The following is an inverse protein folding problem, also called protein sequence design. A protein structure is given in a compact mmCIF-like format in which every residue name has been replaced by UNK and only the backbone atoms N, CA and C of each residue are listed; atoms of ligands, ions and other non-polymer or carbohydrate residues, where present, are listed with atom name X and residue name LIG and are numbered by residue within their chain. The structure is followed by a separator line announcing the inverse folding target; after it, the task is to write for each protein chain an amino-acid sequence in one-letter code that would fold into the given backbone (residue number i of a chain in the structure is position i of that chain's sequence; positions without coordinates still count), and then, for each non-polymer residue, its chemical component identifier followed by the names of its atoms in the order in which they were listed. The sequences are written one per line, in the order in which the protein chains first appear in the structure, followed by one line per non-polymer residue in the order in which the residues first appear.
data_IF_302126956025
#
_entry.id   IF_302126956025
#
_cell.length_a   1.000
_cell.length_b   1.000
_cell.length_c   1.000
_cell.angle_alpha   90.00
_cell.angle_beta   90.00
_cell.angle_gamma   90.00
#
_symmetry.space_group_name_H-M   'P 1'
#
loop_
_entity.id
_entity.type
_entity.pdbx_description
1 polymer ?
#
# COMPACT_ATOMS: atom_id res chain seq x y z
N UNK A 1 22.90 21.03 1.71
CA UNK A 1 22.53 20.83 0.21
C UNK A 1 21.75 19.89 0.90
N UNK A 2 20.09 20.00 1.01
CA UNK A 2 19.36 18.79 1.27
C UNK A 2 19.47 18.02 0.00
N UNK A 3 19.38 16.85 -0.24
CA UNK A 3 19.35 16.14 -1.65
C UNK A 3 18.08 15.58 -1.39
N UNK A 4 17.68 16.13 -3.08
CA UNK A 4 16.01 15.98 -2.85
C UNK A 4 15.60 14.36 -2.48
N UNK A 5 14.62 14.08 -2.17
CA UNK A 5 14.70 12.80 -1.90
C UNK A 5 14.16 11.97 -3.52
N UNK A 6 14.65 10.62 -2.68
CA UNK A 6 14.72 10.03 -4.47
C UNK A 6 12.99 8.74 -4.68
N UNK A 7 12.33 9.25 -5.80
CA UNK A 7 11.05 9.31 -6.25
C UNK A 7 10.84 7.92 -5.74
N UNK A 8 9.90 7.73 -5.43
CA UNK A 8 9.03 6.49 -5.52
C UNK A 8 8.23 5.99 -6.54
N UNK A 9 8.38 5.02 -7.21
CA UNK A 9 7.34 4.93 -8.11
C UNK A 9 6.49 3.83 -7.84
N UNK A 10 5.08 3.85 -7.24
CA UNK A 10 4.32 2.07 -6.56
C UNK A 10 3.91 1.64 -7.40
N UNK A 11 4.08 1.14 -8.95
CA UNK A 11 3.94 0.51 -9.64
C UNK A 11 5.35 -0.15 -10.87
N UNK A 12 6.48 0.34 -10.07
CA UNK A 12 7.71 -0.17 -10.63
C UNK A 12 8.22 -0.68 -9.14
N UNK A 13 8.34 -0.24 -8.34
CA UNK A 13 9.67 0.17 -6.97
C UNK A 13 8.76 -1.12 -5.95
N UNK A 14 7.50 -1.40 -6.49
CA UNK A 14 7.12 -2.39 -5.22
C UNK A 14 6.64 -3.73 -5.98
N UNK A 15 6.66 -4.56 -6.13
CA UNK A 15 6.18 -6.06 -6.83
C UNK A 15 4.27 -6.24 -6.28
N UNK A 16 4.18 -5.90 -4.87
CA UNK A 16 2.66 -5.77 -4.82
C UNK A 16 1.81 -4.83 -5.71
N UNK A 17 2.65 -3.75 -5.99
CA UNK A 17 2.06 -2.24 -6.42
C UNK A 17 2.32 -2.92 -8.08
N UNK A 18 3.48 -3.67 -8.59
CA UNK A 18 3.31 -4.11 -10.13
C UNK A 18 2.26 -4.81 -10.21
N UNK A 19 1.68 -6.24 -9.54
CA UNK A 19 0.97 -6.60 -9.30
C UNK A 19 -0.71 -6.35 -9.52
N UNK A 20 -0.52 -5.12 -8.68
CA UNK A 20 -2.26 -4.63 -8.71
C UNK A 20 -2.36 -3.71 -9.92
N UNK A 21 -1.29 -2.62 -10.68
CA UNK A 21 -1.02 -2.73 -11.84
C UNK A 21 -1.66 -4.00 -12.99
N UNK A 22 -1.06 -4.98 -13.18
CA UNK A 22 -1.39 -6.07 -14.16
C UNK A 22 -2.56 -6.68 -14.08
N UNK A 23 -3.16 -6.42 -12.93
CA UNK A 23 -4.75 -7.11 -12.57
C UNK A 23 -5.52 -5.86 -12.94
N UNK A 24 -5.39 -4.66 -12.58
CA UNK A 24 -6.08 -3.41 -13.56
C UNK A 24 -5.84 -3.56 -14.85
N UNK A 25 -4.77 -3.59 -15.41
CA UNK A 25 -5.18 -3.67 -16.59
C UNK A 25 -5.72 -4.57 -17.94
N UNK A 26 -5.60 -5.72 -16.95
CA UNK A 26 -6.14 -6.79 -17.87
C UNK A 26 -8.32 -6.64 -17.40
N UNK A 27 -8.39 -6.31 -16.49
CA UNK A 27 -10.04 -5.05 -16.66
C UNK A 27 -9.67 -4.26 -17.47
N UNK A 28 -9.00 -4.25 -18.54
CA UNK A 28 -8.89 -2.51 -19.39
C UNK A 28 -8.77 -1.33 -18.82
N UNK A 29 -8.11 -1.36 -18.12
CA UNK A 29 -7.62 0.48 -17.24
C UNK A 29 -6.83 0.59 -17.63
N UNK A 30 -6.24 1.59 -17.72
CA UNK A 30 -4.71 2.22 -17.73
C UNK A 30 -4.47 2.72 -16.78
N UNK A 31 -2.44 2.67 -16.61
CA UNK A 31 -1.98 2.40 -15.10
C UNK A 31 -1.41 4.13 -14.90
N UNK A 32 -1.87 5.22 -16.12
CA UNK A 32 -2.60 6.85 -16.09
C UNK A 32 -3.38 6.72 -15.19
N UNK A 33 -4.30 5.88 -15.03
CA UNK A 33 -5.93 5.83 -14.54
C UNK A 33 -5.91 5.49 -13.25
N UNK A 34 -4.83 4.27 -13.02
CA UNK A 34 -4.66 3.81 -11.36
C UNK A 34 -3.95 5.03 -10.85
N UNK A 35 -3.10 5.40 -11.16
CA UNK A 35 -2.32 6.43 -10.74
C UNK A 35 -2.67 7.85 -10.27
N UNK A 36 -3.64 8.32 -11.08
CA UNK A 36 -4.51 9.39 -10.62
C UNK A 36 -5.36 9.18 -9.41
N UNK A 37 -5.86 7.94 -9.75
CA UNK A 37 -6.66 7.35 -8.58
C UNK A 37 -5.90 7.43 -7.16
N UNK A 38 -4.76 7.18 -7.03
CA UNK A 38 -4.10 6.96 -6.34
C UNK A 38 -3.56 8.29 -5.37
N UNK A 39 -2.73 9.07 -6.43
CA UNK A 39 -2.80 10.44 -5.92
C UNK A 39 -3.93 11.39 -5.36
N UNK A 40 -5.26 11.09 -6.03
CA UNK A 40 -6.25 11.77 -5.84
C UNK A 40 -6.86 11.53 -4.40
N UNK A 41 -7.20 9.89 -3.91
CA UNK A 41 -7.12 9.35 -2.80
C UNK A 41 -6.20 9.39 -1.46
N UNK A 42 -5.02 10.02 -1.55
CA UNK A 42 -4.35 10.05 -1.01
C UNK A 42 -3.91 12.30 -1.06
N UNK A 43 -4.54 12.82 -1.55
CA UNK A 43 -4.48 14.11 -1.87
C UNK A 43 -2.84 14.53 -1.71
N UNK A 44 -1.87 13.53 -2.54
CA UNK A 44 -0.68 14.06 -3.15
C UNK A 44 -0.94 14.34 -4.41
N UNK A 45 0.72 14.89 -4.86
CA UNK A 45 1.08 14.94 -5.96
C UNK A 45 2.08 14.48 -6.34
N UNK A 46 2.20 14.08 -8.04
CA UNK A 46 3.53 13.44 -7.96
C UNK A 46 5.10 13.31 -7.41
N UNK A 47 5.36 14.52 -7.26
CA UNK A 47 6.39 14.72 -6.66
C UNK A 47 6.33 14.30 -4.83
N UNK A 48 5.86 14.48 -4.48
CA UNK A 48 5.39 13.82 -3.22
C UNK A 48 5.25 12.35 -3.04
N UNK A 49 5.39 11.76 -4.23
CA UNK A 49 5.39 10.09 -4.27
C UNK A 49 7.28 10.22 -4.41
N UNK A 50 7.88 9.48 -2.70
CA UNK A 50 9.32 9.58 -2.49
C UNK A 50 9.40 8.30 -1.38
N UNK A 51 10.51 7.78 -1.74
CA UNK A 51 11.11 7.01 -0.42
C UNK A 51 11.32 7.40 0.89
N UNK A 52 10.65 6.78 1.83
CA UNK A 52 10.95 7.22 3.17
C UNK A 52 12.26 6.70 2.88
N UNK A 53 13.11 7.95 4.15
CA UNK A 53 14.61 7.82 4.45
C UNK A 53 15.07 6.42 5.12
N UNK A 54 16.04 5.61 5.04
CA UNK A 54 15.95 4.31 5.42
C UNK A 54 16.34 4.34 6.93
N UNK A 55 16.79 4.98 7.43
CA UNK A 55 16.72 5.26 9.06
C UNK A 55 15.29 5.28 9.51
N UNK A 56 14.62 6.26 9.05
CA UNK A 56 12.88 5.69 9.24
C UNK A 56 12.28 4.80 8.95
N UNK A 57 12.45 4.58 7.75
CA UNK A 57 12.16 2.87 7.16
C UNK A 57 11.81 1.90 8.17
N UNK A 58 13.70 1.50 8.81
CA UNK A 58 13.47 0.84 9.50
C UNK A 58 13.03 0.84 10.68
N UNK A 59 12.75 2.27 11.49
CA UNK A 59 11.74 2.28 12.64
C UNK A 59 10.34 2.03 12.27
N UNK A 60 9.77 2.56 11.11
CA UNK A 60 8.38 2.76 10.78
C UNK A 60 8.05 0.80 10.57
N UNK A 61 9.22 -0.04 9.90
CA UNK A 61 9.00 -1.55 9.28
C UNK A 61 9.19 -2.57 11.15
N UNK A 62 9.27 -1.54 11.76
CA UNK A 62 9.35 -2.06 13.47
C UNK A 62 7.76 -1.70 13.97
N UNK A 63 7.64 -0.78 13.85
CA UNK A 63 6.48 -0.09 14.67
C UNK A 63 5.15 -0.55 14.24
N UNK A 64 4.91 -0.14 12.64
CA UNK A 64 3.43 -0.62 12.37
C UNK A 64 3.13 -2.49 12.24
N UNK A 65 4.06 -3.06 11.85
CA UNK A 65 3.56 -4.61 12.24
C UNK A 65 3.23 -4.44 13.33
N UNK A 66 3.80 -4.25 14.79
CA UNK A 66 3.25 -4.24 15.98
C UNK A 66 2.19 -3.99 15.92
N UNK A 67 1.82 -2.41 16.00
CA UNK A 67 0.21 -2.02 16.08
C UNK A 67 -0.65 -2.65 14.96
N UNK A 68 -0.54 -3.21 14.13
CA UNK A 68 -1.08 -3.90 13.05
C UNK A 68 -1.58 -5.49 13.66
N UNK A 69 -0.31 -6.12 14.65
CA UNK A 69 -0.49 -7.18 14.96
C UNK A 69 -1.63 -7.26 16.46
N UNK A 70 -1.51 -6.19 17.02
CA UNK A 70 -2.15 -5.57 18.64
C UNK A 70 -3.40 -5.28 17.90
N UNK A 71 -3.93 -4.85 16.48
CA UNK A 71 -5.27 -5.04 16.25
C UNK A 71 -6.00 -6.11 15.79
N UNK A 72 -5.32 -6.83 15.08
CA UNK A 72 -5.60 -8.00 14.76
C UNK A 72 -5.84 -8.79 16.26
N UNK A 73 -4.82 -8.99 16.98
CA UNK A 73 -5.06 -9.48 18.35
C UNK A 73 -6.50 -9.22 19.30
N UNK A 74 -6.89 -7.49 19.19
CA UNK A 74 -7.97 -6.80 20.02
C UNK A 74 -8.82 -7.17 18.91
N UNK A 75 -9.39 -8.11 18.40
CA UNK A 75 -10.35 -8.63 17.28
C UNK A 75 -10.66 -6.74 16.54
N UNK A 76 -9.96 -5.96 15.86
CA UNK A 76 -9.99 -4.88 15.54
C UNK A 76 -9.43 -4.57 14.44
N UNK A 77 -9.34 -5.45 13.89
CA UNK A 77 -8.85 -5.61 12.18
C UNK A 77 -9.38 -4.68 11.23
N UNK A 78 -10.74 -4.71 10.95
CA UNK A 78 -11.67 -3.39 10.74
C UNK A 78 -10.92 -1.96 10.66
N UNK A 79 -9.82 -1.48 11.32
CA UNK A 79 -8.96 -0.72 11.44
C UNK A 79 -7.41 -0.32 10.86
N UNK A 80 -7.64 -1.35 10.12
CA UNK A 80 -6.17 -0.93 9.54
C UNK A 80 -6.37 -0.66 8.34
N UNK A 81 -7.53 -0.47 7.66
CA UNK A 81 -7.42 0.28 6.40
C UNK A 81 -7.33 1.79 6.59
N UNK A 82 -8.07 2.41 7.64
CA UNK A 82 -7.63 3.64 8.14
C UNK A 82 -6.34 4.06 9.00
N UNK A 83 -5.92 2.96 9.11
CA UNK A 83 -4.15 2.87 9.52
C UNK A 83 -3.34 3.32 8.32
N UNK A 84 -3.41 2.35 7.44
CA UNK A 84 -2.60 2.15 6.38
C UNK A 84 -3.02 3.28 5.57
N UNK A 85 -4.39 3.86 5.21
CA UNK A 85 -3.99 5.49 4.74
C UNK A 85 -3.76 6.75 5.48
N UNK A 86 -3.89 6.45 6.82
CA UNK A 86 -2.94 7.66 7.68
C UNK A 86 -1.45 7.20 7.47
N UNK A 87 -1.00 6.20 7.18
CA UNK A 87 0.76 6.06 6.84
C UNK A 87 1.05 6.23 5.33
N UNK A 88 0.08 6.23 4.29
CA UNK A 88 0.19 6.67 3.47
C UNK A 88 0.31 8.42 2.88
N UNK A 89 -0.98 8.60 3.61
CA UNK A 89 -1.19 10.60 3.43
C UNK A 89 -0.44 11.09 4.71
N UNK A 90 0.58 10.65 5.74
CA UNK A 90 1.59 10.82 6.82
C UNK A 90 0.97 11.65 7.34
N UNK A 91 -0.69 10.71 8.30
CA UNK A 91 -1.16 11.59 9.00
C UNK A 91 -1.12 10.92 10.47
N UNK A 92 0.35 10.31 10.34
CA UNK A 92 0.39 9.52 11.62
C UNK A 92 1.45 10.32 13.03
N UNK A 93 1.19 9.73 14.02
CA UNK A 93 2.23 10.63 15.17
C UNK A 93 3.57 10.07 14.96
N UNK A 94 3.81 9.15 14.23
CA UNK A 94 5.29 8.44 14.18
C UNK A 94 5.83 9.24 13.08
N UNK A 95 5.44 9.72 11.91
CA UNK A 95 5.86 9.80 10.68
C UNK A 95 4.86 11.04 10.01
N UNK A 96 4.72 12.35 10.50
CA UNK A 96 3.96 13.16 10.07
C UNK A 96 4.37 13.41 8.52
N UNK A 97 4.84 12.32 7.51
CA UNK A 97 4.86 12.87 6.18
C UNK A 97 4.53 11.47 5.54
N UNK A 98 4.24 11.68 4.45
CA UNK A 98 3.44 10.63 3.08
C UNK A 98 4.58 9.50 3.22
N UNK A 99 3.77 8.15 3.19
CA UNK A 99 5.35 7.74 3.04
C UNK A 99 4.46 5.67 2.47
N UNK A 100 3.90 6.39 1.18
CA UNK A 100 3.30 5.43 0.44
C UNK A 100 4.30 3.80 0.43
N UNK A 101 5.48 4.28 0.04
CA UNK A 101 6.37 3.06 -0.36
C UNK A 101 5.98 1.99 1.23
N UNK A 102 6.35 2.46 2.37
CA UNK A 102 5.89 1.98 3.38
C UNK A 102 4.60 1.62 3.46
N UNK A 103 3.39 1.84 3.29
CA UNK A 103 1.95 1.46 2.65
C UNK A 103 2.34 0.31 2.06
N UNK A 104 2.21 0.55 1.12
CA UNK A 104 2.80 -0.56 -0.13
C UNK A 104 3.55 -2.05 0.54
N UNK A 105 4.69 -1.87 1.42
CA UNK A 105 5.68 -3.22 1.81
C UNK A 105 4.59 -3.72 2.96
N UNK A 106 4.01 -2.93 3.77
CA UNK A 106 2.70 -3.35 4.75
C UNK A 106 1.51 -4.21 4.05
N UNK A 107 0.96 -3.75 2.97
CA UNK A 107 0.19 -4.75 2.05
C UNK A 107 0.93 -5.63 1.58
N UNK A 108 1.63 -5.83 1.04
CA UNK A 108 2.65 -6.63 0.50
C UNK A 108 2.43 -7.94 1.69
N UNK A 109 3.01 -7.73 2.89
CA UNK A 109 3.45 -7.92 4.06
C UNK A 109 1.89 -8.64 4.67
N UNK A 110 0.54 -8.05 4.59
CA UNK A 110 -0.35 -8.67 4.78
C UNK A 110 -0.59 -9.55 3.79
N UNK A 111 -0.50 -9.22 2.78
CA UNK A 111 -1.30 -10.35 1.53
C UNK A 111 -0.70 -11.79 1.64
N UNK A 112 0.62 -11.66 2.45
CA UNK A 112 1.38 -12.58 2.17
C UNK A 112 1.13 -13.53 3.70
N UNK A 113 0.85 -12.87 5.32
CA UNK A 113 0.80 -13.35 6.16
C UNK A 113 -0.38 -13.63 6.47
N UNK A 114 -1.13 -13.06 6.27
CA UNK A 114 -2.70 -13.09 7.02
C UNK A 114 -3.77 -13.46 6.28
N UNK A 115 -4.98 -13.95 6.87
CA UNK A 115 -6.15 -14.22 5.93
C UNK A 115 -7.15 -12.97 6.64
N UNK A 116 -6.87 -11.56 6.00
CA UNK A 116 -7.33 -10.58 6.28
C UNK A 116 -8.13 -10.03 4.36
N UNK A 117 -8.51 -11.20 3.89
CA UNK A 117 -9.08 -10.28 2.51
C UNK A 117 -10.21 -9.10 2.27
N UNK A 118 -10.92 -9.19 3.54
CA UNK A 118 -11.88 -7.76 3.48
C UNK A 118 -11.22 -7.06 3.63
N UNK A 119 -10.16 -6.81 5.06
CA UNK A 119 -9.41 -5.75 4.95
C UNK A 119 -8.70 -4.98 4.22
N UNK A 120 -7.78 -6.34 3.63
CA UNK A 120 -6.96 -5.81 1.98
C UNK A 120 -8.10 -5.24 1.03
N UNK A 121 -8.62 -5.91 0.97
CA UNK A 121 -9.39 -5.56 -0.31
C UNK A 121 -10.25 -3.83 0.11
N UNK A 122 -10.89 -3.57 1.33
CA UNK A 122 -11.23 -2.11 1.72
C UNK A 122 -9.71 -1.63 1.41
N UNK A 123 -9.21 -1.71 2.16
CA UNK A 123 -7.45 -0.76 1.98
C UNK A 123 -7.01 -0.31 0.54
N UNK A 124 -7.33 -1.25 -0.25
CA UNK A 124 -6.92 -1.33 -1.68
C UNK A 124 -8.18 0.00 -2.50
N UNK A 125 -9.55 -0.76 -1.77
CA UNK A 125 -10.83 0.44 -2.30
C UNK A 125 -10.29 1.49 -1.72
N UNK A 126 -9.82 1.61 -1.12
CA UNK A 126 -9.80 3.33 -0.35
C UNK A 126 -8.53 3.77 -1.07
N UNK A 127 -7.29 2.89 -1.50
CA UNK A 127 -6.36 3.48 -1.83
C UNK A 127 -6.44 3.80 -3.30
N UNK A 128 -7.29 3.67 -4.16
CA UNK A 128 -7.80 3.78 -5.65
C UNK A 128 -9.09 4.66 -5.58
N UNK A 129 -9.80 5.03 -4.55
CA UNK A 129 -10.99 5.72 -4.49
C UNK A 129 -11.98 4.65 -5.78
N UNK A 130 -12.28 3.53 -5.52
CA UNK A 130 -13.04 2.56 -6.08
C UNK A 130 -13.42 1.18 -5.54
N UNK A 131 -14.54 0.71 -5.86
CA UNK A 131 -14.75 -0.12 -5.13
C UNK A 131 -14.49 -1.35 -5.90
N UNK A 132 -13.51 -1.92 -5.31
CA UNK A 132 -12.71 -3.06 -5.50
C UNK A 132 -13.27 -4.98 -4.67
N UNK A 133 -13.40 -5.50 -6.06
CA UNK A 133 -13.92 -6.61 -5.60
C UNK A 133 -12.53 -8.06 -4.95
N UNK A 134 -13.22 -8.92 -4.10
CA UNK A 134 -12.48 -9.75 -3.63
C UNK A 134 -11.67 -10.60 -4.36
N UNK A 135 -12.02 -10.55 -6.08
CA UNK A 135 -11.74 -11.41 -6.81
C UNK A 135 -10.47 -10.31 -7.76
N UNK A 136 -10.42 -9.36 -7.46
CA UNK A 136 -9.45 -8.70 -7.69
C UNK A 136 -8.01 -8.61 -7.07
N UNK A 137 -8.77 -8.75 -5.36
CA UNK A 137 -7.55 -9.08 -4.74
C UNK A 137 -7.11 -10.76 -4.94
N UNK A 138 -7.96 -11.47 -4.86
CA UNK A 138 -7.58 -12.76 -5.26
C UNK A 138 -6.43 -13.12 -6.59
N UNK A 139 -6.92 -12.47 -7.85
CA UNK A 139 -6.07 -12.37 -9.06
C UNK A 139 -4.95 -11.64 -8.63
N UNK A 140 -4.85 -10.40 -7.80
CA UNK A 140 -3.45 -9.58 -7.49
C UNK A 140 -2.61 -10.71 -6.89
N UNK A 141 -3.20 -11.59 -5.56
CA UNK A 141 -2.58 -12.67 -4.68
C UNK A 141 -1.86 -13.64 -5.72
N UNK A 142 -2.80 -14.52 -6.38
CA UNK A 142 -2.36 -15.06 -7.49
C UNK A 142 -1.53 -14.73 -8.43
N UNK A 143 -1.26 -13.51 -8.87
CA UNK A 143 -0.13 -13.05 -9.62
C UNK A 143 0.92 -13.10 -8.78
N UNK A 144 0.94 -12.43 -7.82
CA UNK A 144 1.93 -11.85 -6.88
C UNK A 144 2.68 -13.29 -6.65
N UNK A 145 1.74 -14.52 -5.98
CA UNK A 145 2.64 -15.75 -5.62
C UNK A 145 3.38 -16.33 -6.91
N UNK A 146 2.87 -16.53 -8.12
CA UNK A 146 3.64 -16.68 -9.25
C UNK A 146 4.26 -16.66 -9.29
N UNK A 147 5.03 -14.88 -9.20
CA UNK A 147 6.32 -14.14 -9.43
C UNK A 147 7.33 -15.16 -8.31
N UNK A 148 6.56 -14.98 -7.10
CA UNK A 148 7.25 -15.51 -6.18
C UNK A 148 8.09 -17.20 -5.90
N UNK A 149 7.45 -17.85 -7.09
CA UNK A 149 7.55 -19.26 -7.23
C UNK A 149 8.20 -19.27 -8.27
N UNK A 150 8.60 -18.21 -9.47
CA UNK A 150 9.45 -18.13 -10.50
C UNK A 150 11.13 -18.17 -10.12
#
# INVERSE_FOLDING_TARGET
MDKKPYPFLPFEDSLVGEKILFVWQESHHSEKNLKEHLLKALELKDDQLVFTPNAMKQKLMVSFPTEIRNLIESNRSAEIPNLLMSIAKGKTQLYPQPAVDICFELIEWLLTGFDLDEVLRETLSLLFETTLSLDFLTSVRTEYFKELRG
#
